data_IF_007618243875
#
_entry.id   IF_007618243875
#
_cell.length_a   1.000
_cell.length_b   1.000
_cell.length_c   1.000
_cell.angle_alpha   90.00
_cell.angle_beta   90.00
_cell.angle_gamma   90.00
#
_symmetry.space_group_name_H-M   'P 1'
#
loop_
_entity.id
_entity.type
_entity.pdbx_description
1 polymer ?
#
# COMPACT_ATOMS: atom_id res chain seq x y z
N UNK A 1 21.18 -5.40 -10.70
CA UNK A 1 20.32 -5.43 -9.39
C UNK A 1 21.52 -6.59 -8.31
N UNK A 2 22.40 -6.41 -7.46
CA UNK A 2 23.48 -7.58 -7.19
C UNK A 2 22.47 -8.88 -6.95
N UNK A 3 23.13 -10.50 -7.33
CA UNK A 3 22.43 -10.87 -6.76
C UNK A 3 22.50 -11.27 -5.15
N UNK A 4 21.24 -11.50 -4.85
CA UNK A 4 21.31 -11.84 -3.72
C UNK A 4 21.81 -13.24 -3.17
N UNK A 5 22.80 -13.24 -2.59
CA UNK A 5 23.67 -14.56 -1.72
C UNK A 5 22.87 -15.49 -1.66
N UNK A 6 23.23 -17.01 -1.72
CA UNK A 6 22.21 -18.28 -1.19
C UNK A 6 22.76 -18.49 0.01
N UNK A 7 22.13 -19.38 1.00
CA UNK A 7 22.43 -19.29 2.21
C UNK A 7 23.82 -20.44 2.20
N UNK A 8 23.85 -20.71 1.22
CA UNK A 8 25.34 -22.05 1.00
C UNK A 8 26.66 -20.83 0.62
N UNK A 9 26.22 -20.35 -0.19
CA UNK A 9 27.52 -19.10 -0.23
C UNK A 9 27.83 -18.00 1.19
N UNK A 10 26.71 -17.85 1.86
CA UNK A 10 26.42 -16.90 2.93
C UNK A 10 27.48 -18.05 4.30
N UNK A 11 27.46 -19.19 4.07
CA UNK A 11 27.79 -20.01 4.83
C UNK A 11 29.63 -20.07 4.32
N UNK A 12 29.88 -20.35 3.20
CA UNK A 12 31.05 -20.99 2.74
C UNK A 12 31.95 -19.25 3.11
N UNK A 13 31.37 -18.44 2.93
CA UNK A 13 32.08 -16.91 3.63
C UNK A 13 32.06 -16.99 5.29
N UNK A 14 30.96 -17.02 5.58
CA UNK A 14 31.46 -17.34 7.50
C UNK A 14 32.46 -18.31 7.30
N UNK A 15 32.95 -19.38 6.87
CA UNK A 15 33.54 -20.34 7.21
C UNK A 15 35.12 -19.87 6.82
N UNK A 16 34.99 -19.09 5.71
CA UNK A 16 36.42 -18.41 5.28
C UNK A 16 37.05 -17.12 6.54
N UNK A 17 36.18 -16.24 6.24
CA UNK A 17 35.90 -15.58 7.63
C UNK A 17 37.05 -15.61 8.98
N UNK A 18 35.60 -17.02 9.35
CA UNK A 18 36.35 -17.56 11.08
C UNK A 18 38.20 -18.08 10.83
N UNK A 19 37.93 -18.78 9.66
CA UNK A 19 39.39 -19.22 9.13
C UNK A 19 40.71 -18.34 9.18
N UNK A 20 40.61 -16.73 8.31
CA UNK A 20 41.17 -16.20 8.60
C UNK A 20 41.56 -15.60 9.90
N UNK A 21 40.64 -15.52 10.52
CA UNK A 21 40.48 -14.98 11.67
C UNK A 21 41.36 -15.47 13.18
N UNK A 22 41.18 -16.89 12.61
CA UNK A 22 42.43 -18.07 13.45
C UNK A 22 43.64 -18.23 13.20
N UNK A 23 43.79 -17.95 11.32
CA UNK A 23 45.08 -18.23 10.95
C UNK A 23 46.20 -17.07 11.09
N UNK A 24 45.37 -15.52 10.77
CA UNK A 24 46.22 -14.91 10.90
C UNK A 24 46.09 -13.64 12.67
N UNK A 25 45.34 -14.15 13.08
CA UNK A 25 45.28 -13.73 14.66
C UNK A 25 44.72 -12.27 14.11
N UNK A 26 43.16 -11.93 14.51
CA UNK A 26 42.15 -11.25 14.33
C UNK A 26 41.91 -10.59 15.57
N UNK A 27 41.14 -9.31 15.27
CA UNK A 27 40.47 -8.62 16.31
C UNK A 27 39.08 -8.18 15.92
N UNK A 28 38.58 -8.34 17.11
CA UNK A 28 36.65 -8.70 16.81
C UNK A 28 36.54 -7.54 17.34
N UNK A 29 36.10 -6.44 16.18
CA UNK A 29 35.50 -5.07 16.35
C UNK A 29 34.07 -4.70 16.64
N UNK A 30 34.14 -4.72 18.78
CA UNK A 30 33.20 -4.80 19.06
C UNK A 30 32.34 -3.87 19.06
N UNK A 31 31.26 -3.61 18.44
CA UNK A 31 30.18 -2.25 18.02
C UNK A 31 29.17 -2.49 18.93
N UNK A 32 28.70 -0.88 19.70
CA UNK A 32 27.89 -1.29 20.86
C UNK A 32 26.32 -1.20 20.39
N UNK A 33 25.33 -1.76 20.72
CA UNK A 33 24.30 -1.79 20.73
C UNK A 33 23.48 -0.25 20.55
N UNK A 34 23.10 -0.04 19.18
CA UNK A 34 22.65 0.78 19.26
C UNK A 34 23.44 2.21 18.04
N UNK A 35 24.82 1.83 17.91
CA UNK A 35 25.58 2.53 17.11
C UNK A 35 25.27 2.11 15.62
N UNK A 36 24.63 3.18 15.21
CA UNK A 36 24.07 3.11 13.95
C UNK A 36 25.63 3.69 12.84
N UNK A 37 25.62 2.48 11.71
CA UNK A 37 26.30 2.88 10.53
C UNK A 37 26.35 3.41 9.71
N UNK A 38 25.67 4.63 10.14
CA UNK A 38 25.43 5.79 9.23
C UNK A 38 26.19 7.08 9.82
N UNK A 39 27.22 7.31 9.56
CA UNK A 39 28.29 8.42 9.73
C UNK A 39 27.93 10.19 9.56
N UNK A 40 26.65 9.98 8.66
CA UNK A 40 26.57 12.04 8.34
C UNK A 40 25.22 11.91 8.56
N UNK A 41 24.49 11.49 9.58
CA UNK A 41 23.18 11.23 9.90
C UNK A 41 21.88 11.86 8.90
N UNK A 42 22.95 11.56 7.65
CA UNK A 42 21.77 11.62 6.43
C UNK A 42 20.77 10.34 6.32
N UNK A 43 19.76 10.96 5.23
CA UNK A 43 18.69 10.14 5.12
C UNK A 43 18.95 8.84 3.38
N UNK A 44 20.05 7.81 4.20
CA UNK A 44 20.31 6.55 3.60
C UNK A 44 19.05 6.84 1.83
N UNK A 45 18.01 6.62 1.75
CA UNK A 45 16.92 6.99 1.08
C UNK A 45 16.18 8.22 0.82
N UNK A 46 17.00 9.26 1.17
CA UNK A 46 16.59 9.86 0.19
C UNK A 46 16.54 10.16 -1.38
N UNK A 47 15.93 9.36 -2.04
CA UNK A 47 16.11 9.54 -3.54
C UNK A 47 15.39 11.17 -3.67
N UNK A 48 16.41 12.27 -3.93
CA UNK A 48 15.86 13.08 -4.42
C UNK A 48 14.70 12.30 -5.62
N UNK A 49 13.22 13.09 -5.30
CA UNK A 49 12.14 12.77 -6.38
C UNK A 49 13.22 13.74 -7.42
N UNK A 50 13.59 13.20 -8.39
CA UNK A 50 13.28 13.63 -9.85
C UNK A 50 12.23 13.75 -10.14
N UNK A 51 11.82 15.55 -10.59
CA UNK A 51 10.44 16.06 -10.69
C UNK A 51 11.11 16.37 -12.11
N UNK A 52 10.67 15.35 -13.17
CA UNK A 52 10.40 15.35 -14.53
C UNK A 52 9.90 16.91 -15.07
N UNK A 53 10.67 17.57 -15.91
CA UNK A 53 10.58 19.19 -16.42
C UNK A 53 8.94 18.87 -17.08
N UNK A 54 8.06 20.24 -16.80
CA UNK A 54 7.15 20.07 -17.19
C UNK A 54 7.19 19.94 -18.49
N UNK A 55 6.16 18.76 -19.34
CA UNK A 55 6.09 18.41 -20.65
C UNK A 55 4.76 19.16 -21.30
N UNK A 56 5.07 19.80 -22.62
CA UNK A 56 4.23 20.54 -23.63
C UNK A 56 2.98 19.04 -23.86
N UNK A 57 2.10 19.17 -23.19
CA UNK A 57 0.83 18.27 -23.74
C UNK A 57 -0.30 18.88 -24.71
N UNK A 58 -0.71 18.53 -25.30
CA UNK A 58 -1.93 19.39 -26.23
C UNK A 58 -3.47 19.15 -25.41
N UNK A 59 -3.69 20.28 -25.17
CA UNK A 59 -5.19 20.13 -24.38
C UNK A 59 -6.61 19.49 -25.19
N UNK A 60 -6.29 18.50 -24.55
CA UNK A 60 -7.93 17.91 -25.24
C UNK A 60 -9.46 18.04 -24.55
N UNK A 61 -9.57 19.50 -23.87
CA UNK A 61 -10.80 19.87 -23.37
C UNK A 61 -12.40 19.36 -24.13
N UNK A 62 -12.23 19.40 -25.04
CA UNK A 62 -13.85 18.76 -26.10
C UNK A 62 -13.51 17.60 -25.57
N UNK A 63 -12.62 16.27 -26.12
CA UNK A 63 -12.56 15.08 -25.63
C UNK A 63 -13.30 14.90 -23.75
N UNK A 64 -12.64 15.94 -23.05
CA UNK A 64 -12.91 15.55 -21.82
C UNK A 64 -14.34 16.23 -21.38
N UNK A 65 -14.69 17.42 -22.31
CA UNK A 65 -16.31 17.66 -22.10
C UNK A 65 -17.46 16.59 -23.02
N UNK A 66 -17.03 16.25 -23.70
CA UNK A 66 -17.65 14.76 -24.12
C UNK A 66 -17.73 13.71 -23.42
N UNK A 67 -16.57 13.48 -22.55
CA UNK A 67 -16.96 12.20 -21.55
C UNK A 67 -17.68 12.88 -20.26
N UNK A 68 -17.43 13.89 -19.71
CA UNK A 68 -18.29 13.99 -19.11
C UNK A 68 -19.87 14.65 -19.49
N UNK A 69 -19.89 14.86 -20.16
CA UNK A 69 -21.58 14.74 -21.05
C UNK A 69 -22.06 13.07 -21.04
N UNK A 70 -21.47 12.40 -21.40
CA UNK A 70 -21.58 10.80 -21.51
C UNK A 70 -21.75 10.20 -19.63
N UNK A 71 -20.91 10.87 -19.04
CA UNK A 71 -20.90 10.42 -17.67
C UNK A 71 -22.35 10.96 -16.44
N UNK A 72 -22.87 12.26 -17.29
CA UNK A 72 -23.66 12.84 -16.07
C UNK A 72 -25.39 12.43 -17.20
N UNK A 73 -25.46 11.81 -18.13
CA UNK A 73 -26.84 11.34 -19.02
C UNK A 73 -26.62 9.80 -18.53
N UNK A 74 -25.98 8.97 -18.30
CA UNK A 74 -26.38 8.17 -17.52
C UNK A 74 -26.48 7.70 -16.05
N UNK A 75 -26.59 8.92 -15.41
CA UNK A 75 -26.97 8.77 -14.07
C UNK A 75 -28.67 9.62 -14.10
N UNK A 76 -29.14 10.59 -15.29
CA UNK A 76 -30.42 10.51 -14.97
C UNK A 76 -31.32 9.96 -15.42
N UNK A 77 -30.94 8.68 -15.25
CA UNK A 77 -32.14 7.45 -16.14
C UNK A 77 -32.05 6.29 -14.86
N UNK A 78 -32.02 6.58 -13.36
CA UNK A 78 -32.49 5.07 -12.25
C UNK A 78 -33.90 5.84 -12.20
N UNK A 79 -34.96 5.33 -13.31
CA UNK A 79 -36.38 5.07 -12.99
C UNK A 79 -36.31 5.19 -11.63
N UNK A 80 -37.17 6.05 -11.15
CA UNK A 80 -38.08 6.28 -9.38
C UNK A 80 -38.73 4.39 -9.33
N UNK A 81 -37.71 3.60 -8.67
CA UNK A 81 -37.71 2.69 -8.17
C UNK A 81 -39.46 2.62 -7.28
N UNK A 82 -40.12 2.22 -7.80
CA UNK A 82 -41.54 1.78 -7.34
C UNK A 82 -41.19 1.63 -5.71
N UNK A 83 -41.67 1.54 -4.85
CA UNK A 83 -41.76 1.83 -3.67
C UNK A 83 -42.25 0.36 -3.50
N UNK A 84 -41.63 -0.80 -3.08
CA UNK A 84 -42.30 -2.89 -2.48
C UNK A 84 -42.21 -2.45 -1.68
N UNK A 85 -43.24 -3.41 -1.06
CA UNK A 85 -43.74 -3.49 0.28
C UNK A 85 -42.27 -3.99 1.08
N UNK A 86 -41.95 -3.99 2.18
CA UNK A 86 -40.92 -4.60 3.07
C UNK A 86 -41.54 -5.09 4.43
N UNK A 87 -41.00 -6.37 4.67
CA UNK A 87 -41.30 -6.83 6.39
C UNK A 87 -40.59 -5.81 7.06
N UNK A 88 -41.55 -5.67 8.39
CA UNK A 88 -40.90 -4.74 9.16
C UNK A 88 -40.81 -5.37 10.53
N UNK A 89 -40.34 -5.70 11.23
CA UNK A 89 -40.50 -6.66 12.57
C UNK A 89 -40.69 -5.91 13.71
N UNK A 90 -41.72 -6.12 14.12
CA UNK A 90 -42.52 -5.31 15.10
C UNK A 90 -42.16 -6.13 16.48
N UNK A 91 -41.32 -4.92 17.43
CA UNK A 91 -41.02 -5.85 18.37
C UNK A 91 -41.59 -5.10 19.69
N UNK A 92 -41.61 -5.78 21.18
CA UNK A 92 -42.09 -5.18 22.20
C UNK A 92 -41.83 -4.08 22.92
N UNK A 93 -42.35 -3.48 23.80
CA UNK A 93 -41.73 -2.50 24.76
C UNK A 93 -40.33 -2.61 25.69
N UNK A 94 -39.74 -4.22 25.52
CA UNK A 94 -38.69 -4.57 25.66
C UNK A 94 -37.71 -5.06 24.92
N UNK A 95 -38.15 -4.77 23.17
CA UNK A 95 -37.50 -5.38 22.16
C UNK A 95 -37.57 -6.61 21.53
N UNK A 96 -37.74 -7.43 21.98
CA UNK A 96 -38.22 -8.37 22.13
C UNK A 96 -38.95 -8.98 20.67
N UNK A 97 -38.49 -9.50 19.66
CA UNK A 97 -39.77 -9.92 18.21
C UNK A 97 -40.58 -10.55 18.21
N UNK A 98 -42.04 -9.83 18.27
CA UNK A 98 -43.28 -10.65 18.21
C UNK A 98 -43.50 -10.86 16.94
N UNK A 99 -43.52 -10.27 15.49
CA UNK A 99 -43.73 -10.67 13.98
C UNK A 99 -43.34 -9.96 12.73
N UNK A 100 -43.36 -10.10 12.32
CA UNK A 100 -42.95 -9.76 10.89
C UNK A 100 -44.62 -8.79 10.58
N UNK A 101 -44.54 -8.08 9.65
CA UNK A 101 -45.86 -7.23 9.00
C UNK A 101 -45.37 -6.54 7.97
N UNK A 102 -46.19 -6.78 6.66
CA UNK A 102 -45.79 -5.86 5.34
C UNK A 102 -45.54 -4.49 5.71
N UNK A 103 -45.09 -3.48 5.12
CA UNK A 103 -45.63 -2.39 5.19
C UNK A 103 -45.24 -1.60 3.72
N UNK A 104 -46.25 -0.94 3.19
CA UNK A 104 -46.11 -0.23 1.78
C UNK A 104 -44.90 0.75 1.61
#
# INVERSE_FOLDING_TARGET
MKPTKTKAEVRAELDAEIARYLSSGGAVNNIPTGTSGQLDNRNLFAQATQFEPKQTRTPLSEVVKELDARKSSKTSRAGKLSRRPTKKLITDDFGEPIRWVWQE
#
